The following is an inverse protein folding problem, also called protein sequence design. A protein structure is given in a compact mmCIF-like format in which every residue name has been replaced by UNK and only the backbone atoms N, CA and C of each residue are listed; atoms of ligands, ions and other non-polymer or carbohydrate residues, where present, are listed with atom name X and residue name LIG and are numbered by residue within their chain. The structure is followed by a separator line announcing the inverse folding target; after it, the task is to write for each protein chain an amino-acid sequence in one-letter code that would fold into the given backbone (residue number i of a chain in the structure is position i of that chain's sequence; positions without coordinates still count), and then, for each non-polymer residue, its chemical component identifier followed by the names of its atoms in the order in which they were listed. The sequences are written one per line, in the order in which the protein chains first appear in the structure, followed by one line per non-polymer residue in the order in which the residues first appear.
data_IF_224911590365
#
_entry.id   IF_224911590365
#
_cell.length_a   1.000
_cell.length_b   1.000
_cell.length_c   1.000
_cell.angle_alpha   90.00
_cell.angle_beta   90.00
_cell.angle_gamma   90.00
#
_symmetry.space_group_name_H-M   'P 1'
#
loop_
_entity.id
_entity.type
_entity.pdbx_description
1 polymer ?
#
# COMPACT_ATOMS: atom_id res chain seq x y z
N UNK A 1 -21.75 13.86 13.87
CA UNK A 1 -22.50 12.34 13.29
C UNK A 1 -21.55 11.59 12.79
N UNK A 2 -20.95 10.16 13.44
CA UNK A 2 -20.38 8.97 12.55
C UNK A 2 -21.08 8.88 11.28
N UNK A 3 -20.45 9.63 9.77
CA UNK A 3 -21.11 8.71 8.92
C UNK A 3 -20.73 7.41 8.51
N UNK A 4 -21.52 6.60 8.59
CA UNK A 4 -20.99 5.40 8.05
C UNK A 4 -21.04 5.53 7.29
N UNK A 5 -19.66 4.87 6.27
CA UNK A 5 -19.81 4.85 4.54
C UNK A 5 -21.00 3.56 4.27
N UNK A 6 -21.56 3.00 3.54
CA UNK A 6 -21.70 2.23 3.12
C UNK A 6 -20.81 1.33 2.15
N UNK A 7 -20.60 -0.10 2.37
CA UNK A 7 -19.41 -0.49 2.09
C UNK A 7 -19.93 -1.46 0.24
N UNK A 8 -19.42 -1.37 -0.44
CA UNK A 8 -19.56 -1.83 -1.87
C UNK A 8 -18.64 -2.60 -2.26
N UNK A 9 -18.67 -4.07 -2.61
CA UNK A 9 -17.63 -4.37 -3.18
C UNK A 9 -17.67 -4.75 -4.69
N UNK A 10 -16.68 -4.09 -5.69
CA UNK A 10 -16.31 -4.40 -7.05
C UNK A 10 -15.13 -5.69 -7.80
N UNK A 11 -16.34 -6.43 -8.63
CA UNK A 11 -15.23 -7.63 -8.96
C UNK A 11 -15.51 -7.57 -10.33
N UNK A 12 -14.15 -7.18 -11.08
CA UNK A 12 -13.92 -7.23 -12.96
C UNK A 12 -13.36 -7.89 -13.28
N UNK A 13 -14.03 -8.73 -14.12
CA UNK A 13 -12.90 -9.65 -15.35
C UNK A 13 -12.52 -8.47 -16.57
N UNK A 14 -11.73 -8.87 -17.45
CA UNK A 14 -11.31 -8.42 -18.64
C UNK A 14 -10.73 -9.67 -19.33
N UNK A 15 -11.11 -9.53 -20.21
CA UNK A 15 -10.53 -10.26 -21.44
C UNK A 15 -8.81 -10.27 -21.60
N UNK A 16 -8.02 -11.38 -22.03
CA UNK A 16 -7.27 -11.22 -21.78
C UNK A 16 -6.17 -10.40 -23.48
N UNK A 17 -6.68 -10.19 -23.87
CA UNK A 17 -7.08 -9.11 -25.21
C UNK A 17 -6.69 -7.35 -24.49
N UNK A 18 -7.38 -7.73 -23.46
CA UNK A 18 -7.56 -5.98 -22.66
C UNK A 18 -6.46 -6.06 -21.71
N UNK A 19 -6.32 -7.05 -20.93
CA UNK A 19 -5.47 -6.82 -19.74
C UNK A 19 -4.57 -5.45 -19.96
N UNK A 20 -3.31 -5.92 -20.82
CA UNK A 20 -2.39 -5.03 -21.10
C UNK A 20 -2.97 -3.79 -21.11
N UNK A 21 -3.79 -3.42 -22.12
CA UNK A 21 -4.34 -1.53 -22.09
C UNK A 21 -5.13 -1.27 -20.34
N UNK A 22 -5.54 -2.24 -20.01
CA UNK A 22 -6.13 -1.91 -18.51
C UNK A 22 -5.54 -1.77 -17.75
N UNK A 23 -4.49 -2.65 -17.79
CA UNK A 23 -3.35 -2.74 -16.54
C UNK A 23 -2.57 -1.43 -16.74
N UNK A 24 -2.36 -1.27 -18.16
CA UNK A 24 -1.33 -0.29 -18.35
C UNK A 24 -0.09 -0.14 -18.14
N UNK A 25 1.24 0.19 -18.84
CA UNK A 25 2.61 0.86 -18.45
C UNK A 25 2.60 0.78 -16.70
N UNK A 26 3.69 -0.26 -16.50
CA UNK A 26 3.92 -0.33 -15.16
C UNK A 26 2.41 -0.04 -13.98
N UNK A 27 1.47 -0.27 -14.55
CA UNK A 27 0.11 -0.29 -13.45
C UNK A 27 -0.57 0.93 -13.45
N UNK A 28 0.04 2.14 -14.50
CA UNK A 28 -0.52 3.42 -14.30
C UNK A 28 -1.85 3.49 -14.44
N UNK A 29 -2.30 2.80 -15.48
CA UNK A 29 -3.94 2.93 -15.99
C UNK A 29 -4.76 2.53 -14.96
N UNK A 30 -4.59 1.33 -14.22
CA UNK A 30 -5.24 0.33 -13.17
C UNK A 30 -5.30 1.55 -11.91
N UNK A 31 -4.14 1.77 -11.60
CA UNK A 31 -4.59 2.98 -10.57
C UNK A 31 -5.55 4.01 -10.98
N UNK A 32 -5.17 4.90 -11.57
CA UNK A 32 -6.07 6.05 -12.33
C UNK A 32 -7.98 4.83 -12.39
N UNK A 33 -7.81 4.49 -12.38
CA UNK A 33 -9.20 3.70 -12.38
C UNK A 33 -9.62 3.32 -10.87
N UNK A 34 -8.82 2.59 -10.46
CA UNK A 34 -9.31 2.67 -8.88
C UNK A 34 -9.63 4.09 -7.93
N UNK A 35 -8.85 4.87 -8.60
CA UNK A 35 -8.67 6.36 -7.49
C UNK A 35 -10.14 7.12 -8.52
N UNK A 36 -10.58 6.83 -9.34
CA UNK A 36 -11.51 7.60 -9.41
C UNK A 36 -12.89 6.77 -9.42
N UNK A 37 -13.32 5.45 -9.65
CA UNK A 37 -14.05 4.88 -8.36
C UNK A 37 -14.31 5.42 -7.11
N UNK A 38 -12.68 5.35 -6.37
CA UNK A 38 -12.78 5.73 -4.87
C UNK A 38 -13.38 6.89 -4.26
N UNK A 39 -13.23 7.76 -5.51
CA UNK A 39 -13.59 9.26 -5.34
C UNK A 39 -14.67 9.41 -5.79
N UNK A 40 -15.07 8.62 -6.97
CA UNK A 40 -16.78 8.66 -7.23
C UNK A 40 -17.93 7.95 -5.98
N UNK A 41 -16.98 7.20 -5.43
CA UNK A 41 -18.02 6.41 -4.08
C UNK A 41 -17.61 7.11 -2.62
N UNK A 42 -16.81 7.89 -2.73
CA UNK A 42 -16.75 8.82 -1.44
C UNK A 42 -17.93 10.36 -1.48
N UNK A 43 -17.95 10.44 -2.86
CA UNK A 43 -19.23 11.37 -3.25
C UNK A 43 -20.08 10.81 -2.99
N UNK A 44 -20.33 9.35 -2.87
CA UNK A 44 -21.96 8.87 -3.06
C UNK A 44 -22.32 8.11 -1.50
N UNK A 45 -21.24 8.68 -0.85
CA UNK A 45 -21.58 8.47 0.32
C UNK A 45 -21.24 6.67 0.94
N UNK A 46 -20.19 6.26 -0.32
CA UNK A 46 -19.98 4.69 0.30
C UNK A 46 -18.16 4.61 -0.15
N UNK A 47 -18.00 3.51 0.85
CA UNK A 47 -16.73 2.65 0.24
C UNK A 47 -16.57 1.78 -0.79
N UNK A 48 -15.31 1.69 -1.55
CA UNK A 48 -15.24 0.28 -2.13
C UNK A 48 -13.89 -0.27 -2.35
N UNK A 49 -13.98 -1.56 -2.35
CA UNK A 49 -12.89 -2.23 -2.74
C UNK A 49 -13.52 -3.16 -4.11
N UNK A 50 -12.59 -2.53 -5.00
CA UNK A 50 -12.20 -3.10 -6.63
C UNK A 50 -11.23 -4.16 -6.59
N UNK A 51 -11.73 -5.63 -6.75
CA UNK A 51 -11.12 -6.61 -7.20
C UNK A 51 -11.13 -6.94 -8.96
N UNK A 52 -9.84 -7.61 -9.21
CA UNK A 52 -9.67 -7.75 -10.46
C UNK A 52 -9.20 -9.48 -11.03
N UNK A 53 -10.25 -10.22 -11.08
CA UNK A 53 -10.64 -11.29 -11.51
C UNK A 53 -9.34 -11.71 -12.31
N UNK A 54 -8.65 -13.43 -11.80
CA UNK A 54 -7.12 -13.59 -13.06
C UNK A 54 -6.30 -12.32 -12.82
N UNK A 55 -6.06 -11.61 -12.01
CA UNK A 55 -4.64 -11.20 -11.87
C UNK A 55 -4.33 -11.17 -10.71
N UNK A 56 -2.75 -11.88 -10.58
CA UNK A 56 -2.20 -12.23 -9.47
C UNK A 56 -2.09 -10.76 -8.56
N UNK A 57 -2.37 -10.76 -7.01
CA UNK A 57 -2.58 -9.52 -6.78
C UNK A 57 -0.96 -8.88 -6.12
N UNK A 58 -0.43 -8.97 -7.19
CA UNK A 58 1.30 -8.41 -6.70
C UNK A 58 1.20 -7.22 -6.72
N UNK A 59 0.57 -6.32 -6.52
CA UNK A 59 0.63 -4.79 -6.42
C UNK A 59 0.08 -4.01 -4.92
N UNK A 60 -0.25 -5.04 -4.02
CA UNK A 60 -0.59 -5.25 -2.59
C UNK A 60 0.37 -4.29 -1.67
N UNK A 61 1.77 -3.67 -1.74
CA UNK A 61 2.66 -3.47 -1.16
C UNK A 61 2.78 -2.00 -1.28
N UNK A 62 2.31 -1.27 -1.96
CA UNK A 62 1.60 0.35 -1.98
C UNK A 62 1.09 1.32 -1.12
N UNK A 63 -0.33 0.22 -0.86
CA UNK A 63 -1.56 0.93 -0.15
C UNK A 63 -1.47 0.47 1.24
N UNK A 64 -1.08 1.67 2.01
CA UNK A 64 -0.99 1.98 4.09
C UNK A 64 -2.45 2.17 3.18
N UNK A 65 -3.64 2.00 3.49
CA UNK A 65 -4.39 2.21 4.13
C UNK A 65 -4.44 2.88 5.64
N UNK A 66 -3.96 4.64 5.83
CA UNK A 66 -4.06 5.31 7.07
C UNK A 66 -5.51 5.00 7.14
N UNK A 67 -5.97 4.36 7.62
CA UNK A 67 -7.29 4.06 8.75
C UNK A 67 -6.69 3.71 10.19
N UNK A 68 -6.48 4.87 11.02
CA UNK A 68 -6.60 5.22 12.60
C UNK A 68 -5.34 4.00 13.06
N UNK A 69 -4.43 4.36 13.69
CA UNK A 69 -3.65 4.21 14.50
C UNK A 69 -3.10 4.94 15.34
N UNK A 70 -4.42 4.86 16.73
CA UNK A 70 -4.57 5.33 17.85
C UNK A 70 -2.91 5.68 17.98
N UNK A 71 -3.29 6.75 19.13
CA UNK A 71 -1.80 7.45 19.47
C UNK A 71 -1.26 6.58 20.72
N UNK A 72 0.01 6.24 20.21
CA UNK A 72 0.68 5.33 20.54
C UNK A 72 1.78 6.48 21.31
N UNK A 73 2.15 6.53 22.80
CA UNK A 73 3.09 7.04 23.22
C UNK A 73 4.30 6.45 22.92
N UNK A 74 5.31 7.62 22.71
CA UNK A 74 6.44 7.08 22.95
C UNK A 74 7.49 6.33 23.65
N UNK A 75 7.73 4.84 23.68
CA UNK A 75 8.45 4.35 24.45
C UNK A 75 9.26 5.16 25.00
N UNK A 76 9.83 4.74 26.54
CA UNK A 76 10.76 5.80 27.33
C UNK A 76 11.95 5.21 27.35
N UNK A 77 12.92 6.21 26.73
CA UNK A 77 14.32 5.92 25.93
C UNK A 77 14.79 5.23 27.28
N UNK A 78 15.16 3.98 28.07
CA UNK A 78 15.93 3.24 28.73
C UNK A 78 17.20 3.78 28.41
N UNK A 79 17.90 4.75 30.10
CA UNK A 79 19.21 5.24 30.15
C UNK A 79 20.39 3.88 30.34
N UNK A 80 21.67 3.95 30.12
CA UNK A 80 22.37 3.17 30.63
C UNK A 80 22.61 1.70 30.33
N UNK A 81 23.69 1.43 29.13
CA UNK A 81 24.85 0.51 30.08
C UNK A 81 25.67 0.06 28.82
N UNK A 82 27.34 0.68 29.51
CA UNK A 82 27.96 0.64 29.15
C UNK A 82 28.70 -0.64 28.13
N UNK A 83 29.29 -0.57 27.46
CA UNK A 83 30.34 -1.91 26.82
C UNK A 83 31.41 -1.58 25.38
N UNK A 84 32.10 -0.75 25.76
CA UNK A 84 33.64 -0.83 24.52
C UNK A 84 33.82 -2.57 23.82
N UNK A 85 33.72 -2.49 22.51
CA UNK A 85 34.36 -3.80 22.04
C UNK A 85 34.69 -3.31 20.40
N UNK A 86 36.15 -3.39 19.95
CA UNK A 86 36.25 -2.69 18.70
C UNK A 86 36.02 -3.32 17.09
N UNK A 87 36.03 -2.15 16.67
CA UNK A 87 35.62 -2.64 15.21
C UNK A 87 36.99 -3.67 14.89
N UNK A 88 36.47 -4.70 13.48
CA UNK A 88 37.19 -5.56 12.79
C UNK A 88 37.79 -5.12 11.61
N UNK A 89 39.20 -5.41 11.56
CA UNK A 89 40.24 -4.96 10.27
C UNK A 89 39.72 -5.26 9.05
N UNK A 90 39.48 -4.38 8.22
CA UNK A 90 39.72 -4.43 6.82
C UNK A 90 41.07 -3.99 6.14
N UNK A 91 41.86 -4.80 5.54
CA UNK A 91 43.00 -4.84 4.39
C UNK A 91 42.12 -6.13 3.43
N UNK A 92 43.10 -5.76 2.30
CA UNK A 92 44.21 -4.82 1.45
C UNK A 92 43.50 -4.22 -0.13
N UNK A 93 43.41 -3.21 -0.78
CA UNK A 93 43.79 -2.81 -2.21
C UNK A 93 45.02 -2.93 -2.22
N UNK A 94 45.77 -3.63 -3.35
CA UNK A 94 47.14 -3.00 -4.28
C UNK A 94 47.16 -1.81 -4.98
N UNK A 95 47.75 -1.47 -4.91
CA UNK A 95 48.30 -0.90 -6.68
C UNK A 95 49.89 -0.62 -5.75
#
# INVERSE_FOLDING_TARGET
MSHTLKRAWIRIAFDSEDKGKVFGRGGRNIQAIRTVIAASAELAGYSVYLDIYGSTAQNRDGMSFDEEQEERLPPPRSRERRGHHPRPIAKPRTR
#
